data_IF_328797815051
#
_entry.id   IF_328797815051
#
_cell.length_a   1.000
_cell.length_b   1.000
_cell.length_c   1.000
_cell.angle_alpha   90.00
_cell.angle_beta   90.00
_cell.angle_gamma   90.00
#
_symmetry.space_group_name_H-M   'P 1'
#
loop_
_entity.id
_entity.type
_entity.pdbx_description
1 polymer ?
#
# COMPACT_ATOMS: atom_id res chain seq x y z
N UNK A 1 3.81 29.47 1.98
CA UNK A 1 4.51 28.39 0.64
C UNK A 1 5.03 27.32 1.30
N UNK A 2 6.58 27.72 2.26
CA UNK A 2 7.37 26.36 2.80
C UNK A 2 6.41 25.37 3.65
N UNK A 3 5.58 25.77 4.24
CA UNK A 3 5.04 24.67 4.93
C UNK A 3 3.91 23.60 3.86
N UNK A 4 3.05 24.20 3.52
CA UNK A 4 2.63 23.45 1.64
C UNK A 4 3.57 22.35 1.44
N UNK A 5 4.22 22.83 0.87
CA UNK A 5 5.61 22.15 -0.42
C UNK A 5 6.00 20.64 0.82
N UNK A 6 6.62 21.05 1.81
CA UNK A 6 6.83 20.24 3.66
C UNK A 6 5.87 18.90 3.44
N UNK A 7 4.57 19.50 3.58
CA UNK A 7 3.04 19.02 3.75
C UNK A 7 3.00 17.96 2.64
N UNK A 8 3.13 18.10 1.60
CA UNK A 8 2.85 17.50 0.41
C UNK A 8 3.96 16.39 -0.14
N UNK A 9 5.32 16.94 -0.03
CA UNK A 9 6.52 15.94 0.30
C UNK A 9 6.30 14.90 1.11
N UNK A 10 5.92 15.00 2.26
CA UNK A 10 5.45 14.21 3.05
C UNK A 10 4.44 13.11 3.09
N UNK A 11 3.39 13.55 2.31
CA UNK A 11 2.45 12.71 1.85
C UNK A 11 2.77 11.86 1.11
N UNK A 12 3.64 12.27 -0.59
CA UNK A 12 4.31 11.71 -1.39
C UNK A 12 5.12 10.52 -0.97
N UNK A 13 5.84 10.75 0.28
CA UNK A 13 6.93 9.87 0.86
C UNK A 13 6.12 8.82 1.31
N UNK A 14 5.26 9.01 2.29
CA UNK A 14 3.78 8.39 2.94
C UNK A 14 3.38 6.86 2.09
N UNK A 15 2.98 7.83 0.82
CA UNK A 15 2.31 6.85 0.09
C UNK A 15 3.22 5.65 -0.83
N UNK A 16 4.35 6.56 -1.04
CA UNK A 16 5.59 5.26 -1.41
C UNK A 16 6.10 4.45 -0.28
N UNK A 17 6.36 4.90 0.73
CA UNK A 17 6.15 4.00 1.93
C UNK A 17 5.42 2.45 1.86
N UNK A 18 4.32 3.56 1.90
CA UNK A 18 3.46 2.15 1.84
C UNK A 18 3.30 0.88 1.04
N UNK A 19 3.08 1.36 -0.86
CA UNK A 19 3.65 1.03 -1.64
C UNK A 19 4.62 0.03 -1.71
N UNK A 20 5.66 -0.06 -1.28
CA UNK A 20 6.76 -0.83 -1.24
C UNK A 20 6.72 -1.75 0.26
N UNK A 21 5.90 -1.25 0.92
CA UNK A 21 5.80 -2.36 2.13
C UNK A 21 5.14 -3.69 1.51
N UNK A 22 3.64 -2.59 1.14
CA UNK A 22 3.23 -4.30 -0.01
C UNK A 22 3.79 -5.34 -1.10
N UNK A 23 4.61 -4.25 -1.29
CA UNK A 23 5.38 -5.28 -2.59
C UNK A 23 6.65 -6.11 -2.17
N UNK A 24 6.82 -5.59 -0.74
CA UNK A 24 8.09 -6.26 -0.13
C UNK A 24 7.08 -8.18 0.33
N UNK A 25 6.13 -7.29 0.53
CA UNK A 25 5.01 -8.76 1.31
C UNK A 25 4.46 -9.25 0.69
N UNK A 26 4.19 -8.67 -0.73
CA UNK A 26 4.25 -9.78 -2.14
C UNK A 26 5.24 -10.52 -2.88
N UNK A 27 6.43 -10.14 -2.83
CA UNK A 27 7.35 -10.55 -3.04
C UNK A 27 8.07 -11.69 -2.06
N UNK A 28 7.76 -11.61 -0.47
CA UNK A 28 7.87 -12.66 0.40
C UNK A 28 6.86 -13.41 -0.24
N UNK A 29 5.91 -13.29 0.13
CA UNK A 29 4.40 -14.45 -0.28
C UNK A 29 5.05 -15.27 -1.53
N UNK A 30 5.12 -14.87 -2.81
CA UNK A 30 5.72 -15.34 -3.93
C UNK A 30 6.95 -16.62 -3.59
N UNK A 31 7.88 -15.98 -2.90
CA UNK A 31 9.14 -16.90 -2.65
C UNK A 31 9.22 -17.72 -1.66
N UNK A 32 7.70 -17.88 -0.85
CA UNK A 32 7.23 -18.86 0.06
C UNK A 32 6.89 -19.63 -0.56
N UNK A 33 6.04 -19.31 -1.36
CA UNK A 33 4.99 -20.23 -2.19
C UNK A 33 6.16 -21.08 -3.23
N UNK A 34 6.82 -20.26 -3.92
CA UNK A 34 7.63 -21.18 -4.67
C UNK A 34 8.96 -22.36 -4.18
N UNK A 35 9.51 -21.66 -2.91
CA UNK A 35 9.70 -22.67 -1.91
C UNK A 35 8.95 -23.97 -1.84
N UNK A 36 7.90 -23.63 -1.24
CA UNK A 36 7.35 -24.82 -1.15
C UNK A 36 6.89 -25.85 -2.38
N UNK A 37 6.87 -25.25 -3.47
CA UNK A 37 6.68 -26.39 -4.83
C UNK A 37 7.48 -26.61 -5.11
N UNK A 38 8.99 -25.84 -4.99
CA UNK A 38 10.35 -26.99 -5.07
C UNK A 38 10.34 -27.89 -3.94
N UNK A 39 10.19 -27.40 -3.15
CA UNK A 39 10.50 -28.46 -2.11
C UNK A 39 9.82 -29.82 -2.32
N UNK A 40 8.42 -29.69 -2.47
CA UNK A 40 7.21 -30.65 -2.63
C UNK A 40 7.96 -31.45 -4.05
N UNK A 41 8.26 -30.56 -4.83
CA UNK A 41 8.50 -31.65 -6.24
C UNK A 41 10.23 -32.29 -5.99
N UNK A 42 11.12 -31.43 -5.52
CA UNK A 42 12.38 -32.19 -4.93
C UNK A 42 12.80 -33.34 -4.11
N UNK A 43 11.63 -33.35 -2.89
CA UNK A 43 11.55 -34.30 -2.07
C UNK A 43 10.68 -35.14 -1.71
N UNK A 44 9.46 -34.74 -2.84
CA UNK A 44 7.90 -35.62 -2.65
C UNK A 44 7.33 -35.57 -1.01
N UNK A 45 8.16 -34.29 -0.28
CA UNK A 45 6.81 -34.12 0.72
C UNK A 45 6.69 -32.83 1.15
N UNK A 46 5.61 -32.78 1.00
CA UNK A 46 5.49 -31.12 1.70
C UNK A 46 5.90 -30.45 2.88
N UNK A 47 6.38 -28.92 1.89
CA UNK A 47 6.79 -28.53 3.22
C UNK A 47 6.28 -27.63 3.90
N UNK A 48 6.06 -27.99 5.19
CA UNK A 48 4.91 -27.09 6.64
C UNK A 48 5.99 -25.87 7.01
N UNK A 49 5.63 -24.95 5.79
CA UNK A 49 5.80 -23.22 5.81
C UNK A 49 4.92 -22.39 6.30
N UNK A 50 4.18 -22.54 7.89
CA UNK A 50 3.33 -21.67 8.68
C UNK A 50 2.15 -21.41 7.94
N UNK A 51 1.50 -20.20 7.54
CA UNK A 51 0.15 -19.67 7.58
C UNK A 51 0.86 -19.01 6.05
N UNK A 52 0.50 -19.63 4.76
CA UNK A 52 0.40 -19.38 3.50
C UNK A 52 -0.67 -18.62 3.12
N UNK A 53 -1.38 -17.48 3.96
CA UNK A 53 -2.54 -16.58 3.57
C UNK A 53 -1.99 -15.44 3.11
N UNK A 54 -2.26 -14.56 2.04
CA UNK A 54 -1.52 -13.59 1.23
C UNK A 54 -1.93 -12.20 2.33
N UNK A 55 -1.08 -11.57 2.27
CA UNK A 55 -1.07 -10.34 2.98
C UNK A 55 -1.92 -9.73 3.02
N UNK A 56 -3.41 -9.30 4.66
CA UNK A 56 -4.42 -8.28 4.26
C UNK A 56 -3.82 -7.17 3.33
N UNK A 57 -5.10 -7.16 2.41
CA UNK A 57 -4.71 -5.71 1.89
C UNK A 57 -5.23 -4.86 3.77
N UNK A 58 -4.28 -3.67 3.10
CA UNK A 58 -4.49 -2.59 3.93
C UNK A 58 -5.82 -1.66 3.06
N UNK A 59 -6.62 -1.23 3.86
CA UNK A 59 -7.62 -0.68 3.44
C UNK A 59 -7.00 0.65 3.27
N UNK A 60 -7.66 1.66 1.50
CA UNK A 60 -6.76 2.60 1.19
C UNK A 60 -7.26 3.59 2.40
N UNK A 61 -5.89 4.03 3.51
CA UNK A 61 -6.38 5.17 4.20
C UNK A 61 -7.24 6.51 3.49
N UNK A 62 -8.77 6.39 4.45
CA UNK A 62 -9.69 7.60 3.91
C UNK A 62 -8.84 8.82 4.07
N UNK A 63 -9.09 9.60 3.26
CA UNK A 63 -7.99 11.25 3.30
C UNK A 63 -8.72 11.96 4.54
N UNK A 64 -7.95 12.34 5.26
CA UNK A 64 -8.16 12.73 6.78
C UNK A 64 -9.24 14.20 6.48
N UNK A 65 -10.13 14.06 7.80
CA UNK A 65 -11.21 15.19 7.10
C UNK A 65 -10.85 16.04 6.97
N UNK A 66 -9.59 16.68 7.24
CA UNK A 66 -9.14 18.56 6.93
C UNK A 66 -8.57 18.38 5.26
N UNK A 67 -8.25 17.32 4.77
CA UNK A 67 -8.14 17.03 3.53
C UNK A 67 -9.74 16.70 2.62
N UNK A 68 -10.38 16.21 2.95
CA UNK A 68 -11.59 16.22 2.78
C UNK A 68 -12.13 17.51 2.70
N UNK A 69 -12.65 18.64 3.59
CA UNK A 69 -12.31 19.78 3.92
C UNK A 69 -11.93 20.91 2.82
N UNK A 70 -10.37 20.57 2.49
CA UNK A 70 -9.97 21.46 1.65
C UNK A 70 -10.49 20.92 0.16
N UNK A 71 -10.28 19.58 -0.34
CA UNK A 71 -10.66 19.05 -1.63
C UNK A 71 -12.45 19.90 -1.81
N UNK A 72 -13.25 19.99 -0.93
CA UNK A 72 -14.68 20.34 -0.51
C UNK A 72 -14.85 21.60 -1.28
N UNK A 73 -13.94 22.69 -0.63
CA UNK A 73 -13.62 23.94 -0.49
C UNK A 73 -13.22 24.36 -2.51
N UNK A 74 -12.09 23.45 -2.44
CA UNK A 74 -11.56 23.95 -3.70
C UNK A 74 -12.54 23.53 -5.22
N UNK A 75 -13.70 22.47 -5.14
CA UNK A 75 -14.91 22.00 -5.67
C UNK A 75 -15.70 23.62 -6.19
N UNK A 76 -15.46 23.53 -4.80
CA UNK A 76 -16.70 25.17 -5.00
C UNK A 76 -16.22 25.97 -5.30
N UNK A 77 -15.11 26.65 -4.77
CA UNK A 77 -14.32 27.36 -5.80
C UNK A 77 -14.12 27.70 -7.39
N UNK A 78 -14.12 26.25 -8.11
CA UNK A 78 -14.31 26.03 -9.47
C UNK A 78 -15.37 26.24 -9.89
N UNK A 79 -16.89 25.71 -9.14
CA UNK A 79 -18.40 26.10 -9.45
C UNK A 79 -18.80 27.39 -9.55
N UNK A 80 -17.61 28.45 -8.73
CA UNK A 80 -18.43 30.43 -9.06
C UNK A 80 -17.47 30.44 -10.47
N UNK A 81 -16.96 29.83 -11.25
CA UNK A 81 -15.93 30.50 -12.43
C UNK A 81 -16.39 29.46 -13.21
N UNK A 82 -17.29 28.79 -13.13
CA UNK A 82 -18.09 28.02 -14.46
C UNK A 82 -19.42 28.38 -14.66
#
# INVERSE_FOLDING_TARGET
>A
ARIALLQGERKGQENLKNDLVRRIKMLEYALKQERAKFHKLKYGVELQQGDMRPPPEEPPQEPEPAERAQWKQGRQLIKQYL
#
